data_IF_324621835424
#
_entry.id   IF_324621835424
#
_cell.length_a   1.000
_cell.length_b   1.000
_cell.length_c   1.000
_cell.angle_alpha   90.00
_cell.angle_beta   90.00
_cell.angle_gamma   90.00
#
_symmetry.space_group_name_H-M   'P 1'
#
loop_
_entity.id
_entity.type
_entity.pdbx_description
1 polymer ?
#
# COMPACT_ATOMS: atom_id res chain seq x y z
N UNK A 1 24.00 20.20 -21.93
CA UNK A 1 22.87 21.28 -21.14
C UNK A 1 24.06 21.74 -20.37
N UNK A 2 24.42 23.13 -20.49
CA UNK A 2 24.68 24.22 -19.45
C UNK A 2 23.52 24.77 -18.34
N UNK A 3 23.89 24.01 -17.22
CA UNK A 3 22.72 24.49 -16.29
C UNK A 3 23.58 25.78 -15.69
N UNK A 4 22.92 26.74 -16.61
CA UNK A 4 23.04 28.43 -15.67
C UNK A 4 22.42 28.32 -14.45
N UNK A 5 23.42 28.78 -13.63
CA UNK A 5 22.69 28.57 -11.78
C UNK A 5 21.57 29.54 -11.60
N UNK A 6 21.13 29.61 -10.75
CA UNK A 6 19.70 30.17 -10.60
C UNK A 6 19.88 31.12 -9.87
N UNK A 7 19.82 32.55 -9.81
CA UNK A 7 20.36 33.66 -9.11
C UNK A 7 18.78 33.44 -8.03
N UNK A 8 19.28 33.66 -6.73
CA UNK A 8 18.32 34.05 -5.44
C UNK A 8 19.06 35.06 -4.81
N UNK A 9 17.38 36.10 -4.89
CA UNK A 9 17.73 37.48 -4.27
C UNK A 9 17.62 37.08 -2.27
N UNK A 10 17.85 38.40 -2.16
CA UNK A 10 17.47 38.09 -0.49
C UNK A 10 16.36 37.86 0.14
N UNK A 11 15.96 36.54 0.95
CA UNK A 11 14.59 36.59 0.80
C UNK A 11 13.46 35.56 -0.13
N UNK A 12 14.15 35.68 -0.74
CA UNK A 12 13.48 34.90 -2.40
C UNK A 12 13.61 33.13 -1.63
N UNK A 13 12.35 32.51 -2.22
CA UNK A 13 12.07 31.40 -2.17
C UNK A 13 12.19 30.67 -3.32
N UNK A 14 12.93 29.27 -3.36
CA UNK A 14 13.11 28.87 -4.66
C UNK A 14 12.36 27.79 -4.40
N UNK A 15 11.18 27.39 -5.65
CA UNK A 15 10.32 26.11 -5.42
C UNK A 15 10.88 25.25 -6.65
N UNK A 16 11.28 23.92 -5.70
CA UNK A 16 12.18 22.98 -6.63
C UNK A 16 10.71 21.98 -7.39
N UNK A 17 9.97 21.74 -8.46
CA UNK A 17 9.23 21.03 -8.20
C UNK A 17 9.65 19.34 -8.81
N UNK A 18 9.06 18.62 -7.45
CA UNK A 18 9.48 17.06 -8.05
C UNK A 18 8.31 16.49 -8.91
N UNK A 19 8.92 15.71 -9.94
CA UNK A 19 7.77 14.91 -10.96
C UNK A 19 8.18 13.27 -10.48
N UNK A 20 7.31 12.60 -9.83
CA UNK A 20 7.94 10.73 -10.08
C UNK A 20 6.64 9.95 -10.63
N UNK A 21 7.15 9.58 -11.99
CA UNK A 21 6.94 9.04 -12.81
C UNK A 21 7.41 7.33 -13.00
N UNK A 22 7.11 6.64 -11.79
CA UNK A 22 7.75 4.99 -11.66
C UNK A 22 7.36 4.13 -12.87
N UNK A 23 7.96 3.90 -13.77
CA UNK A 23 7.78 2.61 -14.52
C UNK A 23 7.67 1.08 -14.09
N UNK A 24 8.05 1.08 -13.09
CA UNK A 24 8.37 -0.36 -12.21
C UNK A 24 7.95 -0.14 -10.52
N UNK A 25 7.06 -1.28 -10.70
CA UNK A 25 6.55 -1.12 -9.25
C UNK A 25 7.40 -1.57 -8.13
N UNK A 26 8.36 -0.79 -7.36
CA UNK A 26 9.28 -1.02 -6.82
C UNK A 26 9.28 0.61 -5.94
N UNK A 27 10.81 0.70 -4.87
CA UNK A 27 10.92 1.49 -3.88
C UNK A 27 11.84 2.42 -4.96
N UNK A 28 12.07 3.69 -4.86
CA UNK A 28 13.17 4.49 -5.65
C UNK A 28 13.70 5.34 -4.37
N UNK A 29 15.00 5.25 -4.78
CA UNK A 29 15.68 6.46 -3.70
C UNK A 29 16.69 7.48 -4.46
N UNK A 30 16.60 8.58 -4.38
CA UNK A 30 17.22 9.48 -4.97
C UNK A 30 17.65 10.43 -4.13
N UNK A 31 17.79 11.60 -4.61
CA UNK A 31 18.68 12.91 -3.00
C UNK A 31 18.66 14.01 -4.12
N UNK A 32 17.93 15.19 -3.64
CA UNK A 32 18.51 16.43 -3.91
C UNK A 32 19.25 16.68 -3.55
N UNK A 33 20.21 17.22 -4.26
CA UNK A 33 21.09 18.30 -3.99
C UNK A 33 21.11 19.60 -3.88
N UNK A 34 21.19 20.64 -3.21
CA UNK A 34 21.23 21.86 -3.23
C UNK A 34 22.60 22.49 -2.86
N UNK A 35 22.90 22.87 -4.15
CA UNK A 35 24.57 23.50 -3.34
C UNK A 35 24.04 24.97 -4.19
N UNK A 36 24.40 25.92 -3.06
CA UNK A 36 24.51 27.30 -3.05
C UNK A 36 26.02 27.90 -3.00
N UNK A 37 27.03 28.77 -4.15
CA UNK A 37 27.60 29.54 -4.06
C UNK A 37 27.46 30.68 -4.42
N UNK A 38 28.50 31.93 -3.83
CA UNK A 38 29.19 33.11 -4.21
C UNK A 38 28.26 33.17 -5.54
N UNK A 39 27.30 34.54 -6.13
CA UNK A 39 26.91 34.75 -7.44
C UNK A 39 28.54 34.94 -8.03
N UNK A 40 29.39 35.77 -7.27
CA UNK A 40 30.89 35.79 -8.05
C UNK A 40 32.14 34.76 -8.03
N UNK A 41 31.86 33.73 -7.50
CA UNK A 41 32.29 32.41 -7.29
C UNK A 41 33.70 32.72 -6.10
N UNK A 42 33.40 33.81 -5.14
CA UNK A 42 34.32 33.74 -4.14
C UNK A 42 34.12 33.18 -3.10
N UNK A 43 35.06 33.28 -1.39
CA UNK A 43 34.13 32.74 -0.87
C UNK A 43 33.31 33.47 -0.08
N UNK A 44 33.10 33.32 1.06
CA UNK A 44 31.87 34.31 1.90
C UNK A 44 33.14 34.65 3.32
N UNK A 45 32.85 35.41 3.50
CA UNK A 45 33.78 36.25 4.88
C UNK A 45 32.95 35.03 5.82
N UNK A 46 33.69 35.05 6.83
CA UNK A 46 33.98 34.08 8.00
C UNK A 46 32.86 34.27 8.87
N UNK A 47 31.65 34.15 8.95
CA UNK A 47 31.08 34.19 9.98
C UNK A 47 30.48 33.12 11.44
N UNK A 48 30.86 33.24 12.37
CA UNK A 48 30.84 32.58 13.63
C UNK A 48 29.76 31.56 13.95
N UNK A 49 30.28 29.98 13.47
CA UNK A 49 29.81 28.89 13.23
C UNK A 49 29.23 28.02 14.63
N UNK A 50 28.79 28.76 15.80
CA UNK A 50 28.13 28.51 16.99
C UNK A 50 27.46 27.56 17.08
N UNK A 51 26.17 27.37 16.23
CA UNK A 51 25.36 27.09 15.99
C UNK A 51 24.77 26.48 14.69
N UNK A 52 25.42 26.64 13.70
CA UNK A 52 25.11 26.10 11.91
C UNK A 52 24.93 24.69 12.09
N UNK A 53 25.31 23.99 12.92
CA UNK A 53 25.45 22.67 12.44
C UNK A 53 24.72 21.40 13.43
N UNK A 54 23.17 22.14 13.91
CA UNK A 54 22.80 21.56 14.42
C UNK A 54 21.07 20.55 13.04
N UNK A 55 21.31 20.84 11.99
CA UNK A 55 20.65 19.76 11.21
C UNK A 55 21.66 19.01 10.31
N UNK A 56 20.95 17.56 10.61
CA UNK A 56 21.54 16.70 9.46
C UNK A 56 21.51 16.61 8.01
N UNK A 57 20.92 17.65 7.32
CA UNK A 57 20.92 17.41 6.10
C UNK A 57 21.40 18.79 5.75
N UNK A 58 22.40 20.14 6.23
CA UNK A 58 23.20 20.58 6.04
C UNK A 58 24.19 20.60 6.46
N UNK A 59 25.59 20.51 5.41
CA UNK A 59 26.69 20.59 5.26
C UNK A 59 27.34 21.97 4.68
N UNK A 60 28.34 22.65 5.38
CA UNK A 60 28.66 24.27 4.62
C UNK A 60 30.24 23.35 4.62
N UNK A 61 30.65 23.78 3.29
CA UNK A 61 32.23 23.63 2.30
C UNK A 61 32.69 24.87 3.35
N UNK A 62 33.92 24.67 3.73
CA UNK A 62 35.36 25.37 4.20
C UNK A 62 36.55 25.82 3.66
N UNK A 63 36.83 26.34 2.69
CA UNK A 63 38.28 26.54 2.48
C UNK A 63 39.32 26.57 3.83
N UNK A 64 40.76 25.98 2.67
CA UNK A 64 41.64 26.17 4.01
C UNK A 64 42.11 27.27 4.46
N UNK A 65 41.36 28.47 4.34
CA UNK A 65 41.69 29.81 4.58
C UNK A 65 40.42 30.27 6.48
N UNK A 66 40.15 29.11 5.85
CA UNK A 66 38.36 29.48 7.02
C UNK A 66 37.50 30.14 6.47
N UNK A 67 37.26 30.49 5.28
CA UNK A 67 36.12 30.56 4.38
C UNK A 67 35.22 30.24 3.94
N UNK A 68 34.14 30.33 4.03
CA UNK A 68 32.78 29.48 3.47
C UNK A 68 32.61 29.67 2.24
N UNK A 69 33.13 28.53 1.35
CA UNK A 69 32.96 28.31 0.05
C UNK A 69 31.75 27.69 -0.80
N UNK A 70 30.83 27.08 0.21
CA UNK A 70 29.45 26.61 -0.28
C UNK A 70 28.39 26.33 0.88
N UNK A 71 27.33 26.15 0.72
CA UNK A 71 26.31 25.81 1.73
C UNK A 71 25.59 24.50 1.00
N UNK A 72 25.37 23.26 0.94
CA UNK A 72 25.11 21.74 0.71
C UNK A 72 24.08 21.51 1.46
N UNK A 73 22.84 21.07 1.10
CA UNK A 73 21.77 20.44 1.27
C UNK A 73 21.27 19.48 0.29
N UNK A 74 21.03 18.41 1.39
CA UNK A 74 21.02 16.74 0.94
C UNK A 74 19.57 16.43 1.12
N UNK A 75 18.63 16.48 0.32
CA UNK A 75 17.35 16.02 0.62
C UNK A 75 16.83 14.84 0.12
N UNK A 76 16.73 13.17 0.92
CA UNK A 76 16.54 12.33 0.46
C UNK A 76 15.36 12.09 0.22
N UNK A 77 14.87 11.47 -0.77
CA UNK A 77 13.69 11.50 -1.43
C UNK A 77 12.87 9.78 -1.50
N UNK A 78 12.57 9.51 -0.95
CA UNK A 78 11.58 7.85 -1.07
C UNK A 78 10.91 7.68 -1.94
N UNK A 79 10.62 7.15 -3.11
CA UNK A 79 9.46 7.02 -4.00
C UNK A 79 8.57 5.66 -3.76
N UNK A 80 7.84 5.22 -3.47
CA UNK A 80 6.99 4.18 -3.34
C UNK A 80 5.84 4.26 -4.56
N UNK A 81 6.22 3.32 -5.49
CA UNK A 81 5.11 3.10 -6.34
C UNK A 81 4.33 2.95 -6.29
N UNK A 82 3.33 4.07 -6.60
CA UNK A 82 1.07 3.35 -6.59
C UNK A 82 0.69 3.10 -8.10
N UNK A 83 -0.05 1.43 -8.02
CA UNK A 83 -0.58 1.53 -9.68
C UNK A 83 -1.47 2.37 -9.57
N UNK A 84 -2.04 2.34 -10.91
CA UNK A 84 -3.35 3.30 -11.54
C UNK A 84 -4.31 2.80 -10.58
N UNK A 85 -5.50 3.39 -10.42
CA UNK A 85 -6.71 3.23 -9.88
C UNK A 85 -7.53 1.86 -9.89
N UNK A 86 -7.36 1.00 -9.36
CA UNK A 86 -8.56 -0.33 -9.68
C UNK A 86 -9.67 -0.46 -9.96
N UNK A 87 -10.21 -1.13 -10.37
CA UNK A 87 -11.93 -1.45 -10.64
C UNK A 87 -12.41 -1.75 -9.35
N UNK A 88 -13.91 -1.33 -8.88
CA UNK A 88 -14.11 -1.58 -8.08
C UNK A 88 -14.80 -3.00 -8.06
N UNK A 89 -14.73 -3.75 -7.03
CA UNK A 89 -15.38 -5.29 -6.66
C UNK A 89 -16.53 -5.31 -5.34
N UNK A 90 -17.15 -6.06 -6.08
CA UNK A 90 -18.80 -5.52 -5.43
C UNK A 90 -19.23 -6.89 -5.06
N UNK A 91 -19.07 -6.76 -3.80
CA UNK A 91 -19.88 -7.87 -2.28
C UNK A 91 -21.16 -7.68 -2.00
N UNK A 92 -22.06 -8.23 -2.17
CA UNK A 92 -23.35 -8.27 -2.71
C UNK A 92 -24.19 -9.70 -1.82
N UNK A 93 -25.05 -9.24 -0.55
CA UNK A 93 -26.12 -10.10 -0.10
C UNK A 93 -27.55 -9.39 0.41
N UNK A 94 -28.09 -10.22 0.98
CA UNK A 94 -29.22 -9.57 1.92
C UNK A 94 -28.65 -9.18 3.48
N UNK A 95 -29.25 -8.00 3.91
CA UNK A 95 -28.92 -8.13 5.41
C UNK A 95 -29.19 -9.75 6.32
N UNK A 96 -29.25 -9.76 7.27
CA UNK A 96 -29.10 -10.86 7.70
C UNK A 96 -28.42 -12.73 7.41
N UNK A 97 -28.12 -12.38 6.31
CA UNK A 97 -27.58 -13.13 5.38
C UNK A 97 -25.40 -13.12 5.98
N UNK A 98 -25.22 -14.39 5.73
CA UNK A 98 -23.51 -14.47 5.29
C UNK A 98 -23.24 -14.75 3.75
N UNK A 99 -22.32 -14.12 3.72
CA UNK A 99 -21.96 -14.45 2.19
C UNK A 99 -20.07 -14.42 2.42
N UNK A 100 -19.95 -15.63 1.81
CA UNK A 100 -18.96 -15.58 1.65
C UNK A 100 -17.90 -15.97 0.28
N UNK A 101 -17.60 -15.16 -0.16
CA UNK A 101 -17.22 -15.14 -1.86
C UNK A 101 -15.30 -14.65 -1.62
N UNK A 102 -14.85 -15.29 -2.84
CA UNK A 102 -13.59 -15.39 -3.17
C UNK A 102 -13.32 -14.58 -4.30
N UNK A 103 -12.22 -13.16 -3.91
CA UNK A 103 -12.20 -12.46 -4.48
C UNK A 103 -10.76 -12.54 -4.80
N UNK A 104 -9.98 -12.25 -6.35
CA UNK A 104 -9.44 -12.15 -6.91
C UNK A 104 -8.78 -10.77 -6.99
N UNK A 105 -7.81 -10.50 -7.01
CA UNK A 105 -6.52 -9.39 -6.94
C UNK A 105 -5.57 -9.34 -7.70
N UNK A 106 -5.43 -8.63 -8.55
CA UNK A 106 -4.20 -8.82 -9.83
C UNK A 106 -2.98 -7.72 -9.28
N UNK A 107 -2.04 -7.89 -8.98
CA UNK A 107 -1.03 -7.21 -8.56
C UNK A 107 0.12 -7.22 -10.22
N UNK A 108 -0.16 -6.15 -11.49
CA UNK A 108 0.39 -6.39 -12.44
C UNK A 108 1.76 -5.37 -11.94
N UNK A 109 2.64 -6.05 -12.56
CA UNK A 109 4.47 -4.98 -12.77
C UNK A 109 5.35 -5.31 -11.54
N UNK A 110 4.77 -6.75 -10.86
CA UNK A 110 5.73 -7.21 -9.52
C UNK A 110 6.69 -7.80 -10.43
N UNK A 111 8.26 -7.23 -10.25
CA UNK A 111 9.02 -8.20 -10.47
C UNK A 111 9.35 -9.24 -8.84
N UNK A 112 10.21 -10.41 -9.64
CA UNK A 112 11.02 -10.99 -8.93
C UNK A 112 12.21 -10.31 -8.63
N UNK A 113 12.59 -10.59 -7.28
CA UNK A 113 14.02 -9.96 -6.67
C UNK A 113 14.97 -11.03 -7.39
N UNK A 114 15.99 -10.27 -8.44
CA UNK A 114 16.51 -11.06 -9.60
C UNK A 114 17.64 -12.02 -7.82
N UNK A 115 17.66 -12.94 -7.81
CA UNK A 115 18.77 -13.64 -7.33
C UNK A 115 19.67 -12.95 -7.88
N UNK A 116 20.46 -12.73 -6.64
CA UNK A 116 21.86 -11.91 -6.99
C UNK A 116 22.97 -13.03 -7.96
N UNK A 117 22.88 -13.10 -8.77
CA UNK A 117 23.56 -13.90 -9.75
C UNK A 117 24.90 -13.72 -9.05
N UNK A 118 26.21 -14.74 -8.44
CA UNK A 118 27.15 -14.66 -7.79
C UNK A 118 28.07 -14.54 -8.86
N UNK A 119 28.87 -13.39 -8.50
CA UNK A 119 29.86 -13.09 -9.88
C UNK A 119 31.08 -13.93 -9.92
N UNK A 120 30.86 -14.39 -11.54
CA UNK A 120 32.17 -14.96 -12.07
C UNK A 120 33.44 -14.68 -11.12
N UNK A 121 33.87 -15.52 -10.68
CA UNK A 121 35.03 -14.98 -9.45
C UNK A 121 35.70 -16.00 -9.68
N UNK A 122 36.90 -16.28 -10.44
CA UNK A 122 37.52 -17.49 -11.07
C UNK A 122 38.74 -17.83 -9.55
N UNK A 123 38.47 -19.42 -9.07
CA UNK A 123 39.69 -19.60 -9.26
C UNK A 123 39.70 -21.29 -8.67
N UNK A 124 40.54 -21.75 -9.45
CA UNK A 124 40.87 -23.22 -9.46
C UNK A 124 41.46 -24.73 -8.58
N UNK A 125 40.57 -25.20 -8.82
CA UNK A 125 40.94 -26.55 -8.52
C UNK A 125 41.53 -26.86 -7.47
N UNK A 126 41.04 -28.38 -6.56
CA UNK A 126 41.36 -29.52 -5.94
C UNK A 126 40.16 -30.63 -6.12
N UNK A 127 40.73 -31.46 -6.92
CA UNK A 127 39.25 -32.71 -6.33
C UNK A 127 40.15 -33.83 -5.72
N UNK A 128 39.34 -34.33 -4.43
CA UNK A 128 38.81 -35.98 -4.23
C UNK A 128 37.70 -35.98 -4.00
N UNK A 129 36.95 -37.37 -4.43
CA UNK A 129 36.10 -38.11 -3.97
C UNK A 129 36.12 -38.67 -2.49
N UNK A 130 34.75 -39.13 -2.25
CA UNK A 130 33.48 -39.37 -2.98
C UNK A 130 32.07 -39.48 -1.58
N UNK A 131 31.34 -39.44 -1.63
CA UNK A 131 30.02 -40.45 -0.72
C UNK A 131 28.73 -39.46 -1.34
N UNK A 132 28.19 -40.14 -2.11
CA UNK A 132 26.70 -40.20 -1.64
C UNK A 132 25.56 -39.39 -0.92
N UNK A 133 24.58 -38.80 -0.90
CA UNK A 133 23.09 -38.84 -0.87
C UNK A 133 22.44 -37.92 -1.62
N UNK A 134 21.16 -37.77 -2.31
CA UNK A 134 20.84 -36.78 -2.81
C UNK A 134 19.85 -36.54 -1.78
N UNK A 135 19.60 -34.98 -1.61
CA UNK A 135 18.68 -34.20 -1.15
C UNK A 135 17.51 -34.07 -2.57
N UNK A 136 16.86 -34.46 -1.68
CA UNK A 136 15.13 -34.18 -2.31
C UNK A 136 15.09 -32.49 -2.97
N UNK A 137 14.41 -32.24 -4.16
CA UNK A 137 14.63 -31.31 -4.79
C UNK A 137 13.70 -30.52 -4.01
N UNK A 138 14.29 -29.42 -3.55
CA UNK A 138 13.39 -27.93 -3.01
C UNK A 138 13.31 -27.76 -4.69
N UNK A 139 11.84 -27.34 -4.72
CA UNK A 139 11.45 -26.72 -5.61
C UNK A 139 12.06 -25.44 -5.93
N UNK A 140 12.88 -24.25 -6.58
CA UNK A 140 13.38 -23.34 -6.74
C UNK A 140 12.27 -22.74 -6.88
N UNK A 141 11.78 -21.88 -5.61
CA UNK A 141 10.98 -20.53 -4.98
C UNK A 141 11.65 -19.32 -5.30
N UNK A 142 11.21 -18.52 -6.57
CA UNK A 142 11.81 -17.25 -6.69
C UNK A 142 11.77 -16.23 -5.34
N UNK A 143 13.26 -16.40 -4.58
CA UNK A 143 12.86 -14.92 -3.30
C UNK A 143 11.67 -14.28 -2.99
N UNK A 144 11.18 -15.25 -1.62
CA UNK A 144 9.75 -15.07 -1.12
C UNK A 144 9.35 -13.52 -0.80
N UNK A 145 8.92 -13.09 -2.16
CA UNK A 145 8.22 -12.21 -2.03
C UNK A 145 7.18 -11.84 -1.08
N UNK A 146 7.17 -10.81 -0.12
CA UNK A 146 5.70 -11.17 0.97
C UNK A 146 5.57 -9.63 0.56
N UNK A 147 3.93 -10.08 1.06
CA UNK A 147 3.00 -8.92 1.03
C UNK A 147 2.10 -8.74 1.74
N UNK A 148 2.42 -7.30 2.64
CA UNK A 148 1.21 -6.72 3.31
C UNK A 148 -0.04 -6.11 2.98
N UNK A 149 -0.81 -6.91 3.62
CA UNK A 149 -2.95 -6.26 2.97
C UNK A 149 -3.08 -5.42 3.92
N UNK A 150 -4.06 -4.06 4.12
CA UNK A 150 -4.78 -3.53 4.91
C UNK A 150 -6.02 -3.26 4.61
N UNK A 151 -7.33 -3.78 5.07
CA UNK A 151 -8.53 -3.18 4.80
C UNK A 151 -8.61 -1.49 5.34
N UNK A 152 -8.52 -0.59 4.78
CA UNK A 152 -8.99 0.76 5.07
C UNK A 152 -9.84 1.32 4.74
N UNK A 153 -10.92 1.83 6.09
CA UNK A 153 -11.50 2.69 5.50
C UNK A 153 -11.72 4.32 5.23
N UNK A 154 -12.79 4.86 4.66
CA UNK A 154 -12.79 6.56 4.60
C UNK A 154 -13.18 7.36 5.79
N UNK A 155 -13.41 6.48 6.38
CA UNK A 155 -14.01 7.09 7.80
C UNK A 155 -14.11 6.67 9.22
N UNK A 156 -14.00 6.71 10.34
CA UNK A 156 -14.33 6.09 11.68
C UNK A 156 -15.67 5.64 11.54
N UNK A 157 -16.40 6.42 11.00
CA UNK A 157 -17.94 5.77 10.84
C UNK A 157 -18.41 4.98 9.83
N UNK A 158 -17.86 4.25 8.44
CA UNK A 158 -17.49 4.00 8.00
C UNK A 158 -17.19 2.36 8.57
N UNK A 159 -15.83 2.79 8.83
CA UNK A 159 -14.68 1.38 10.14
C UNK A 159 -15.83 0.82 11.25
N UNK A 160 -16.56 1.71 11.74
CA UNK A 160 -17.49 1.28 13.37
C UNK A 160 -18.48 0.38 12.31
N UNK A 161 -19.15 0.84 11.04
CA UNK A 161 -20.11 -0.14 10.42
C UNK A 161 -19.50 -1.30 9.77
N UNK A 162 -18.25 -1.50 9.18
CA UNK A 162 -17.72 -2.79 8.42
C UNK A 162 -16.97 -3.37 9.33
N UNK A 163 -16.07 -3.20 10.61
CA UNK A 163 -15.05 -3.67 10.97
C UNK A 163 -15.58 -4.96 11.90
N UNK A 164 -16.86 -5.31 12.33
CA UNK A 164 -17.65 -6.46 12.77
C UNK A 164 -18.21 -7.23 11.77
N UNK A 165 -18.00 -6.52 10.84
CA UNK A 165 -19.14 -6.99 9.59
C UNK A 165 -18.73 -7.69 8.64
N UNK A 166 -16.80 -7.19 8.51
CA UNK A 166 -16.65 -7.70 7.02
C UNK A 166 -15.16 -8.34 7.93
N UNK A 167 -14.55 -9.66 6.93
CA UNK A 167 -13.79 -10.50 7.24
C UNK A 167 -12.91 -10.52 6.08
N UNK A 168 -11.70 -10.60 6.16
CA UNK A 168 -10.75 -10.56 4.82
C UNK A 168 -9.71 -11.34 5.00
N UNK A 169 -9.21 -12.61 4.49
CA UNK A 169 -8.29 -13.38 4.68
C UNK A 169 -7.56 -14.08 3.12
N UNK A 170 -6.37 -13.91 2.95
CA UNK A 170 -5.51 -14.65 1.93
C UNK A 170 -5.81 -15.63 1.89
N UNK A 171 -6.25 -16.75 0.89
CA UNK A 171 -6.15 -18.11 0.61
C UNK A 171 -5.22 -18.99 -0.08
N UNK A 172 -4.82 -18.17 -1.16
CA UNK A 172 -4.08 -18.43 -2.39
C UNK A 172 -3.48 -17.34 -2.88
N UNK A 173 -1.73 -17.33 -3.27
CA UNK A 173 -1.19 -16.94 -4.38
C UNK A 173 -0.73 -17.19 -5.41
N UNK A 174 -0.86 -17.01 -6.73
CA UNK A 174 -0.64 -17.73 -7.76
C UNK A 174 0.26 -16.19 -8.92
N UNK A 175 1.40 -17.04 -9.21
CA UNK A 175 2.20 -15.94 -10.00
C UNK A 175 2.40 -16.25 -11.41
N UNK A 176 2.76 -15.35 -12.05
CA UNK A 176 2.27 -15.59 -13.88
C UNK A 176 3.84 -14.98 -13.62
N UNK A 177 5.03 -15.45 -14.13
CA UNK A 177 6.19 -15.40 -14.74
C UNK A 177 6.12 -14.85 -16.46
N UNK A 178 5.32 -14.72 -17.10
CA UNK A 178 5.07 -14.86 -18.26
C UNK A 178 4.48 -13.03 -18.01
N UNK A 179 3.38 -12.86 -17.76
CA UNK A 179 2.61 -11.84 -17.40
C UNK A 179 3.19 -10.54 -16.46
N UNK A 180 4.26 -10.98 -15.52
CA UNK A 180 4.48 -10.01 -14.58
C UNK A 180 3.49 -10.10 -13.49
N UNK A 181 2.03 -10.82 -13.21
CA UNK A 181 1.24 -11.10 -12.48
C UNK A 181 1.07 -11.33 -11.49
N UNK A 182 0.81 -11.21 -10.05
CA UNK A 182 0.58 -12.17 -9.34
C UNK A 182 -1.19 -11.87 -8.35
N UNK A 183 -1.52 -12.86 -8.92
CA UNK A 183 -2.68 -12.87 -8.37
C UNK A 183 -3.15 -13.59 -6.25
N UNK A 184 -3.91 -12.51 -5.81
CA UNK A 184 -4.03 -12.81 -4.43
C UNK A 184 -5.74 -12.93 -4.43
N UNK A 185 -5.65 -14.72 -4.27
CA UNK A 185 -6.93 -14.68 -3.60
C UNK A 185 -7.76 -14.63 -2.62
N UNK A 186 -8.07 -13.34 -2.12
CA UNK A 186 -8.87 -13.38 -0.98
C UNK A 186 -10.21 -14.25 -0.50
N UNK A 187 -10.74 -14.22 0.68
CA UNK A 187 -12.06 -15.27 0.96
C UNK A 187 -12.12 -13.96 1.80
N UNK A 188 -13.48 -13.29 1.39
CA UNK A 188 -14.22 -12.28 1.92
C UNK A 188 -15.27 -13.12 2.21
N UNK A 189 -15.55 -12.60 3.78
CA UNK A 189 -16.54 -12.44 4.81
C UNK A 189 -17.56 -11.52 4.63
N UNK A 190 -18.63 -11.40 4.50
CA UNK A 190 -19.87 -10.03 4.81
C UNK A 190 -21.05 -11.05 5.46
N UNK A 191 -21.22 -10.53 7.03
CA UNK A 191 -22.65 -10.78 7.71
C UNK A 191 -23.45 -9.07 8.20
N UNK A 192 -23.57 -8.43 6.90
CA UNK A 192 -24.56 -7.28 7.50
C UNK A 192 -25.85 -8.07 8.38
N UNK A 193 -26.10 -6.89 9.69
CA UNK A 193 -27.28 -7.20 10.17
C UNK A 193 -28.30 -6.48 9.39
N UNK A 194 -28.02 -5.03 8.85
CA UNK A 194 -29.14 -4.26 8.42
C UNK A 194 -28.68 -3.50 7.15
N UNK A 195 -29.97 -2.90 6.26
CA UNK A 195 -29.44 -2.48 4.71
C UNK A 195 -28.51 -1.88 5.19
N UNK A 196 -27.36 -1.68 4.21
CA UNK A 196 -26.67 -1.04 4.05
C UNK A 196 -25.09 -0.60 2.77
N UNK A 197 -24.71 0.40 2.29
CA UNK A 197 -23.69 0.83 1.22
C UNK A 197 -22.68 1.54 2.00
N UNK A 198 -21.64 0.60 1.59
CA UNK A 198 -20.58 1.14 2.21
C UNK A 198 -19.04 0.87 1.41
N UNK A 199 -18.14 1.54 1.63
CA UNK A 199 -16.93 1.57 0.54
C UNK A 199 -15.74 1.17 1.41
N UNK A 200 -14.72 0.36 1.36
CA UNK A 200 -13.68 -0.03 2.20
C UNK A 200 -12.42 -0.14 0.81
N UNK A 201 -11.18 0.04 0.59
CA UNK A 201 -10.12 -0.06 -0.15
C UNK A 201 -9.33 -1.34 1.11
N UNK A 202 -8.75 -2.13 -0.05
CA UNK A 202 -8.25 -3.08 0.48
C UNK A 202 -6.53 -2.33 -0.32
N UNK A 203 -5.65 -2.13 0.78
CA UNK A 203 -4.15 -1.90 0.21
C UNK A 203 -3.19 -3.36 0.37
N UNK A 204 -2.73 -3.07 -0.58
CA UNK A 204 -1.33 -4.34 -0.65
C UNK A 204 -0.08 -3.66 -1.43
N UNK A 205 0.91 -3.79 0.19
CA UNK A 205 2.17 -3.51 -0.48
C UNK A 205 2.81 -4.75 -0.57
N UNK A 206 3.67 -4.67 -1.65
CA UNK A 206 4.90 -5.50 -1.52
C UNK A 206 6.09 -5.16 -0.89
N UNK A 207 7.08 -6.01 -0.18
CA UNK A 207 8.25 -5.58 0.49
C UNK A 207 9.44 -5.28 -0.63
N UNK A 208 9.10 -5.10 -2.23
CA UNK A 208 10.20 -4.65 -2.85
C UNK A 208 9.72 -3.14 -2.85
N UNK A 209 8.67 -2.57 -2.85
CA UNK A 209 7.79 -1.39 -2.66
C UNK A 209 6.58 -0.81 -3.74
N UNK A 210 6.04 -1.98 -4.55
CA UNK A 210 4.80 -1.62 -5.01
C UNK A 210 3.33 -1.47 -4.20
N UNK A 211 2.89 -0.38 -4.82
CA UNK A 211 1.35 -0.01 -3.71
C UNK A 211 0.35 -0.26 -4.37
N UNK A 212 -0.55 -1.74 -4.14
CA UNK A 212 -2.02 -1.45 -5.21
C UNK A 212 -2.84 -1.25 -4.06
N UNK A 213 -3.92 -0.29 -4.86
CA UNK A 213 -4.99 0.12 -3.79
C UNK A 213 -6.57 -0.60 -4.89
N UNK A 214 -7.15 -1.72 -4.00
CA UNK A 214 -8.44 -2.42 -4.74
C UNK A 214 -9.96 -1.73 -3.78
N UNK A 215 -10.74 -0.71 -4.39
CA UNK A 215 -11.75 -0.83 -3.70
C UNK A 215 -13.00 -1.81 -3.66
N UNK A 216 -13.13 -2.05 -2.69
CA UNK A 216 -14.56 -2.92 -2.30
C UNK A 216 -15.75 -1.88 -2.20
N UNK A 217 -16.72 -2.41 -2.33
CA UNK A 217 -17.91 -2.25 -2.11
C UNK A 217 -19.05 -3.12 -2.04
N UNK A 218 -19.35 -2.80 -0.50
CA UNK A 218 -20.10 -3.67 0.35
C UNK A 218 -21.70 -3.33 0.27
N UNK A 219 -22.87 -3.98 -0.18
CA UNK A 219 -23.43 -4.10 -0.73
C UNK A 219 -24.93 -5.07 0.33
N UNK A 220 -25.45 -4.24 1.38
CA UNK A 220 -26.25 -5.28 2.02
C UNK A 220 -28.34 -4.31 1.52
N UNK A 221 -28.97 -5.48 1.06
CA UNK A 221 -30.18 -5.35 0.71
C UNK A 221 -31.27 -5.20 1.56
N UNK A 222 -32.36 -4.92 1.40
CA UNK A 222 -33.52 -5.60 2.45
C UNK A 222 -33.54 -6.59 2.89
N UNK A 223 -33.76 -7.23 3.98
CA UNK A 223 -33.57 -8.59 4.59
C UNK A 223 -35.09 -9.67 3.86
N UNK A 224 -34.80 -10.99 3.98
CA UNK A 224 -35.87 -11.60 3.13
C UNK A 224 -37.00 -11.36 4.26
N UNK A 225 -38.39 -11.75 4.06
CA UNK A 225 -39.62 -11.49 5.16
C UNK A 225 -39.40 -12.83 5.59
N UNK A 226 -38.88 -12.75 7.20
CA UNK A 226 -39.11 -13.96 7.83
C UNK A 226 -40.37 -14.55 7.85
N UNK A 227 -41.65 -13.89 7.90
CA UNK A 227 -42.62 -14.72 7.86
C UNK A 227 -43.90 -13.61 7.37
N UNK A 228 -45.11 -13.90 6.88
CA UNK A 228 -46.28 -12.82 6.53
C UNK A 228 -47.03 -13.09 7.74
N UNK A 229 -47.74 -12.40 8.77
CA UNK A 229 -48.80 -12.11 9.37
C UNK A 229 -50.18 -11.57 8.99
N UNK A 230 -50.90 -12.57 8.44
CA UNK A 230 -52.48 -12.20 7.64
C UNK A 230 -53.06 -11.96 8.94
N UNK A 231 -53.97 -11.09 8.90
CA UNK A 231 -54.75 -10.43 9.96
C UNK A 231 -56.35 -10.26 9.15
N UNK A 232 -56.95 -11.16 9.04
CA UNK A 232 -58.54 -10.62 8.88
C UNK A 232 -59.26 -10.35 9.41
N UNK A 233 -59.84 -9.44 9.20
CA UNK A 233 -61.14 -8.73 10.04
C UNK A 233 -62.62 -9.38 9.62
N UNK A 234 -63.52 -9.24 10.81
CA UNK A 234 -64.77 -9.38 10.78
C UNK A 234 -65.86 -8.50 9.81
N UNK A 235 -65.23 -7.58 9.20
CA UNK A 235 -65.75 -6.94 8.70
C UNK A 235 -65.49 -5.24 8.78
N UNK A 236 -65.91 -4.43 8.05
CA UNK A 236 -66.75 -2.80 8.29
C UNK A 236 -66.91 -2.57 9.19
N UNK A 237 -66.59 -1.92 10.52
CA UNK A 237 -67.10 -0.85 11.17
C UNK A 237 -67.41 -1.89 12.18
N UNK A 238 -66.38 -3.00 12.82
CA UNK A 238 -66.74 -3.77 13.92
C UNK A 238 -65.23 -4.24 14.32
N UNK A 239 -64.67 -4.17 15.48
CA UNK A 239 -63.75 -4.38 16.29
C UNK A 239 -63.62 -5.95 16.33
N UNK A 240 -61.93 -6.08 16.26
CA UNK A 240 -61.77 -7.04 16.28
C UNK A 240 -60.04 -7.13 16.77
N UNK A 241 -59.94 -7.35 18.32
CA UNK A 241 -58.70 -7.72 18.69
C UNK A 241 -58.17 -8.66 17.85
N UNK A 242 -56.76 -8.82 17.99
CA UNK A 242 -55.88 -9.84 17.64
C UNK A 242 -54.27 -9.90 18.85
N UNK A 243 -53.99 -10.29 19.53
CA UNK A 243 -52.85 -10.31 20.34
C UNK A 243 -51.78 -11.21 20.42
N UNK A 244 -51.00 -11.00 19.87
CA UNK A 244 -49.59 -11.50 19.74
C UNK A 244 -48.66 -11.98 21.11
N UNK A 245 -47.99 -13.24 21.24
CA UNK A 245 -47.02 -13.05 22.39
C UNK A 245 -45.95 -13.37 21.62
N UNK A 246 -45.04 -12.28 21.38
CA UNK A 246 -43.48 -12.90 21.15
C UNK A 246 -42.74 -13.32 22.21
N UNK A 247 -42.09 -14.51 21.96
CA UNK A 247 -40.80 -14.67 23.03
C UNK A 247 -39.72 -15.36 22.45
N UNK A 248 -38.51 -14.14 23.02
CA UNK A 248 -36.98 -14.59 21.82
C UNK A 248 -36.63 -15.70 22.95
N UNK A 249 -36.50 -16.79 22.34
CA UNK A 249 -35.31 -17.42 23.32
C UNK A 249 -34.02 -17.39 22.60
N UNK A 250 -33.15 -17.26 23.36
CA UNK A 250 -31.58 -16.84 23.05
C UNK A 250 -31.03 -18.36 23.37
N UNK A 251 -30.75 -19.00 22.69
CA UNK A 251 -29.69 -20.47 22.45
C UNK A 251 -28.22 -19.92 22.33
#
# INVERSE_FOLDING_TARGET
FHLAGIRLAPKEKLEIPILFMPDEMKVYKAVVIINVTRENGENWPYVNSAGLNTDLTRTVTVAENGKIQGILWIYPINGTSEAPQQKSVVVRCQARQRLEQRVELLLIGVLPAATALPAAGNSAVVDVEESSNPPEGTDGSPATLEFLYELQYQSDEIRSQLDSLVGIHLVEKEWDTESRIVTLIFNVVFVPSKPMRNEATVTIQCTTGGLWKFPLVFIATEPEVDDVINIEAVGLNKESIVGFKLTSQTR
#
